data_IF_183942013950
#
_entry.id   IF_183942013950
#
_cell.length_a   1.000
_cell.length_b   1.000
_cell.length_c   1.000
_cell.angle_alpha   90.00
_cell.angle_beta   90.00
_cell.angle_gamma   90.00
#
_symmetry.space_group_name_H-M   'P 1'
#
loop_
_entity.id
_entity.type
_entity.pdbx_description
1 polymer ?
#
# COMPACT_ATOMS: atom_id res chain seq x y z
N UNK A 1 -19.52 2.37 9.07
CA UNK A 1 -18.18 0.88 8.54
C UNK A 1 -17.54 1.35 8.01
N UNK A 2 -17.15 3.02 6.59
CA UNK A 2 -16.42 3.98 5.82
C UNK A 2 -15.48 3.03 5.41
N UNK A 3 -15.11 1.73 5.46
CA UNK A 3 -14.29 0.93 4.32
C UNK A 3 -14.47 -0.32 4.83
N UNK A 4 -14.31 -1.21 4.14
CA UNK A 4 -14.47 -2.71 4.24
C UNK A 4 -12.83 -3.24 4.72
N UNK A 5 -12.64 -4.61 5.70
CA UNK A 5 -11.80 -5.10 6.32
C UNK A 5 -11.45 -6.31 5.96
N UNK A 6 -9.82 -6.16 5.65
CA UNK A 6 -9.88 -7.61 4.72
C UNK A 6 -8.98 -8.63 5.61
N UNK A 7 -9.43 -9.24 6.61
CA UNK A 7 -8.45 -9.99 7.73
C UNK A 7 -7.98 -11.06 6.81
N UNK A 8 -6.83 -12.19 7.41
CA UNK A 8 -6.85 -12.87 6.55
C UNK A 8 -7.54 -14.39 6.12
N UNK A 9 -8.28 -14.22 7.31
CA UNK A 9 -9.23 -15.02 7.15
C UNK A 9 -10.74 -15.08 7.01
N UNK A 10 -11.24 -13.47 6.26
CA UNK A 10 -12.47 -12.94 6.39
C UNK A 10 -12.52 -11.45 5.96
N UNK A 11 -13.46 -11.67 5.54
CA UNK A 11 -13.79 -9.56 4.85
C UNK A 11 -14.77 -9.61 5.85
N UNK A 12 -14.82 -8.23 6.27
CA UNK A 12 -15.74 -7.30 7.25
C UNK A 12 -15.95 -6.02 6.01
N UNK A 13 -17.46 -6.67 5.32
CA UNK A 13 -17.82 -5.41 3.91
C UNK A 13 -18.35 -4.48 4.49
N UNK A 14 -17.76 -3.72 3.49
CA UNK A 14 -18.75 -2.03 4.09
C UNK A 14 -20.25 -1.72 3.89
N UNK A 15 -20.43 -3.06 3.03
CA UNK A 15 -21.55 -2.98 2.70
C UNK A 15 -22.12 -4.15 2.65
N UNK A 16 -23.45 -4.10 3.07
CA UNK A 16 -24.17 -6.05 2.73
C UNK A 16 -23.59 -6.80 1.74
N UNK A 17 -23.99 -7.60 2.39
CA UNK A 17 -23.10 -9.05 1.04
C UNK A 17 -23.91 -9.24 -0.22
N UNK A 18 -25.51 -8.97 -0.47
CA UNK A 18 -26.36 -9.03 -1.15
C UNK A 18 -25.99 -7.82 -2.18
N UNK A 19 -25.84 -6.54 -1.55
CA UNK A 19 -25.53 -5.27 -2.57
C UNK A 19 -23.86 -5.58 -2.64
N UNK A 20 -22.80 -5.94 -2.71
CA UNK A 20 -21.31 -5.82 -2.67
C UNK A 20 -20.98 -6.92 -3.63
N UNK A 21 -21.58 -8.61 -3.19
CA UNK A 21 -21.06 -9.35 -4.22
C UNK A 21 -22.21 -9.80 -5.28
N UNK A 22 -23.62 -8.84 -5.21
CA UNK A 22 -24.64 -9.55 -6.42
C UNK A 22 -24.73 -8.20 -7.50
N UNK A 23 -25.46 -7.33 -6.58
CA UNK A 23 -26.00 -6.12 -7.31
C UNK A 23 -24.94 -5.22 -7.63
N UNK A 24 -23.90 -4.99 -7.05
CA UNK A 24 -22.99 -4.07 -7.23
C UNK A 24 -21.79 -4.13 -7.89
N UNK A 25 -22.06 -5.91 -7.98
CA UNK A 25 -20.98 -6.69 -8.48
C UNK A 25 -20.61 -6.43 -10.16
N UNK A 26 -19.60 -6.70 -10.97
CA UNK A 26 -19.72 -6.11 -11.92
C UNK A 26 -19.16 -8.23 -12.91
N UNK A 27 -20.65 -8.61 -12.29
CA UNK A 27 -20.81 -9.86 -13.08
C UNK A 27 -20.44 -10.16 -14.06
N UNK A 28 -19.96 -11.07 -14.82
CA UNK A 28 -19.25 -11.71 -16.32
C UNK A 28 -21.38 -12.14 -16.41
N UNK A 29 -21.73 -11.84 -17.98
CA UNK A 29 -22.78 -12.00 -18.57
C UNK A 29 -23.96 -11.38 -18.04
N UNK A 30 -23.80 -10.72 -17.39
CA UNK A 30 -25.40 -9.55 -16.97
C UNK A 30 -24.72 -8.22 -16.86
N UNK A 31 -26.12 -7.50 -17.10
CA UNK A 31 -26.69 -6.38 -17.52
C UNK A 31 -25.87 -5.67 -16.05
N UNK A 32 -25.04 -4.34 -16.03
CA UNK A 32 -24.66 -3.57 -14.80
C UNK A 32 -24.77 -2.21 -14.86
N UNK A 33 -25.60 -1.64 -14.07
CA UNK A 33 -25.03 -0.21 -14.08
C UNK A 33 -24.17 0.07 -13.21
N UNK A 34 -23.65 1.42 -14.19
CA UNK A 34 -22.10 1.64 -13.97
C UNK A 34 -21.74 3.33 -14.20
N UNK A 35 -20.72 3.32 -13.10
CA UNK A 35 -20.05 5.11 -13.49
C UNK A 35 -19.06 4.86 -14.65
N UNK A 36 -19.39 5.06 -15.82
CA UNK A 36 -18.03 4.79 -16.25
C UNK A 36 -17.21 6.63 -16.65
N UNK A 37 -16.04 6.19 -16.66
CA UNK A 37 -15.19 7.28 -17.74
C UNK A 37 -14.33 6.70 -18.51
N UNK A 38 -14.60 6.75 -19.69
CA UNK A 38 -14.56 6.52 -20.98
C UNK A 38 -12.66 7.86 -21.52
N UNK A 39 -11.91 6.99 -21.91
CA UNK A 39 -10.51 7.68 -22.09
C UNK A 39 -9.98 7.48 -23.97
N UNK A 40 -10.17 8.86 -24.30
CA UNK A 40 -9.89 8.74 -26.01
C UNK A 40 -7.78 8.70 -25.26
N UNK A 41 -7.46 7.71 -25.77
CA UNK A 41 -5.67 7.91 -25.33
C UNK A 41 -5.04 7.70 -26.44
N UNK A 42 -4.03 8.38 -26.83
CA UNK A 42 -2.53 7.82 -27.86
C UNK A 42 -2.29 6.61 -27.71
N UNK A 43 -1.29 6.07 -28.75
CA UNK A 43 -0.55 4.48 -28.60
C UNK A 43 0.91 5.13 -27.97
N UNK A 44 1.04 6.27 -27.42
CA UNK A 44 2.21 6.96 -27.03
C UNK A 44 1.57 6.88 -25.32
N UNK A 45 0.34 6.87 -24.88
CA UNK A 45 -0.03 7.03 -23.51
C UNK A 45 -0.17 8.82 -23.30
N UNK A 46 -0.61 9.22 -24.19
CA UNK A 46 -1.09 10.65 -24.18
C UNK A 46 -2.72 10.53 -23.76
N UNK A 47 -3.10 11.28 -22.74
CA UNK A 47 -5.23 11.43 -22.94
C UNK A 47 -4.61 12.83 -23.80
N UNK A 48 -6.15 12.05 -24.90
CA UNK A 48 -6.52 13.58 -25.25
C UNK A 48 -7.71 13.90 -24.83
N UNK A 49 -8.75 13.19 -24.44
CA UNK A 49 -10.24 13.67 -24.07
C UNK A 49 -10.64 12.56 -23.08
N UNK A 50 -11.41 13.13 -22.31
CA UNK A 50 -12.74 12.14 -21.36
C UNK A 50 -14.03 12.36 -20.93
N UNK A 51 -14.55 11.84 -21.08
CA UNK A 51 -16.14 11.67 -20.71
C UNK A 51 -16.49 11.12 -19.70
N UNK A 52 -17.01 11.12 -18.45
CA UNK A 52 -17.60 10.91 -17.19
C UNK A 52 -19.40 10.64 -17.42
N UNK A 53 -19.51 9.41 -17.36
CA UNK A 53 -21.13 9.41 -17.11
C UNK A 53 -21.37 7.93 -16.53
N UNK A 54 -22.78 7.94 -16.16
CA UNK A 54 -23.68 7.12 -15.58
C UNK A 54 -23.79 5.90 -16.98
N UNK A 55 -23.84 4.64 -17.05
CA UNK A 55 -23.90 3.65 -18.04
C UNK A 55 -24.53 2.09 -17.85
N UNK A 56 -24.90 1.25 -19.01
CA UNK A 56 -24.98 0.08 -18.08
C UNK A 56 -23.69 -0.67 -19.34
N UNK A 57 -23.54 -1.52 -18.84
CA UNK A 57 -22.26 -2.73 -19.48
C UNK A 57 -22.37 -4.36 -18.96
N UNK A 58 -22.20 -4.55 -19.57
CA UNK A 58 -22.41 -5.93 -20.06
C UNK A 58 -20.64 -6.86 -20.27
N UNK A 59 -20.40 -7.56 -19.05
CA UNK A 59 -18.88 -7.70 -18.70
C UNK A 59 -18.85 -9.82 -20.07
N UNK A 60 -17.89 -9.44 -20.68
CA UNK A 60 -18.11 -10.43 -21.56
C UNK A 60 -17.14 -11.24 -20.32
N UNK A 61 -16.05 -11.19 -19.72
CA UNK A 61 -15.23 -11.51 -19.20
C UNK A 61 -14.77 -11.76 -17.63
N UNK A 62 -14.34 -13.07 -16.98
CA UNK A 62 -14.07 -12.26 -15.58
C UNK A 62 -12.95 -13.01 -15.42
N UNK A 63 -11.65 -12.42 -15.07
CA UNK A 63 -9.93 -12.95 -15.57
C UNK A 63 -9.87 -12.40 -13.90
N UNK A 64 -9.03 -13.95 -13.19
CA UNK A 64 -7.82 -13.45 -12.49
C UNK A 64 -6.64 -12.48 -12.95
N UNK A 65 -5.59 -12.26 -12.27
CA UNK A 65 -4.58 -11.54 -12.34
C UNK A 65 -3.58 -12.68 -12.84
N UNK A 66 -3.75 -13.96 -12.39
CA UNK A 66 -2.96 -15.27 -12.90
C UNK A 66 -2.83 -15.52 -14.66
N UNK A 67 -4.53 -15.82 -14.79
CA UNK A 67 -4.98 -15.85 -16.24
C UNK A 67 -4.76 -14.68 -17.03
N UNK A 68 -5.07 -13.52 -16.52
CA UNK A 68 -4.79 -12.43 -17.71
C UNK A 68 -3.42 -12.35 -17.71
N UNK A 69 -2.43 -12.95 -16.79
CA UNK A 69 -0.73 -12.81 -16.71
C UNK A 69 -0.45 -13.67 -18.13
N UNK A 70 -0.97 -14.70 -17.82
CA UNK A 70 -0.69 -16.35 -18.64
C UNK A 70 -0.90 -15.47 -20.23
N UNK A 71 -2.00 -14.87 -20.27
CA UNK A 71 -2.75 -14.65 -21.71
C UNK A 71 -1.86 -13.74 -21.84
N UNK A 72 -1.32 -12.52 -21.43
CA UNK A 72 -0.24 -11.35 -21.58
C UNK A 72 1.07 -12.34 -22.29
N UNK A 73 1.32 -12.83 -21.27
CA UNK A 73 2.66 -13.77 -21.65
C UNK A 73 3.04 -14.48 -23.26
N UNK A 74 1.84 -15.28 -23.04
CA UNK A 74 1.74 -16.14 -24.40
C UNK A 74 1.07 -15.36 -25.25
N UNK A 75 0.36 -14.11 -25.42
CA UNK A 75 -0.44 -13.73 -26.45
C UNK A 75 -1.88 -14.39 -26.95
N UNK A 76 -1.50 -15.59 -26.01
CA UNK A 76 -3.15 -16.38 -26.94
C UNK A 76 -4.17 -16.52 -25.57
N UNK A 77 -5.46 -16.95 -25.84
CA UNK A 77 -6.70 -16.56 -25.12
C UNK A 77 -7.72 -15.70 -26.00
N UNK A 78 -8.35 -15.83 -25.02
CA UNK A 78 -9.88 -14.74 -25.37
C UNK A 78 -8.86 -13.25 -25.08
N UNK A 79 -9.73 -12.42 -25.81
CA UNK A 79 -9.16 -10.96 -25.50
C UNK A 79 -7.74 -10.45 -25.23
N UNK A 80 -6.87 -11.53 -26.12
CA UNK A 80 -5.68 -11.71 -26.36
C UNK A 80 -4.87 -10.57 -26.61
N UNK A 81 -4.81 -9.64 -27.84
CA UNK A 81 -5.33 -8.26 -28.57
C UNK A 81 -5.40 -7.50 -27.90
N UNK A 82 -6.68 -6.93 -26.92
CA UNK A 82 -6.73 -5.93 -26.06
C UNK A 82 -6.04 -6.07 -24.72
N UNK A 83 -5.61 -7.20 -24.24
CA UNK A 83 -5.20 -7.40 -23.01
C UNK A 83 -3.46 -6.93 -23.05
N UNK A 84 -3.08 -7.23 -24.59
CA UNK A 84 -1.53 -7.07 -24.70
C UNK A 84 -1.30 -5.56 -25.43
N UNK A 85 -3.21 -4.70 -25.70
CA UNK A 85 -2.74 -3.62 -25.86
C UNK A 85 -2.97 -2.45 -24.32
N UNK A 86 -3.39 -2.82 -23.70
CA UNK A 86 -4.06 -2.21 -22.22
C UNK A 86 -2.35 -2.57 -21.67
N UNK A 87 -2.34 -4.03 -21.63
CA UNK A 87 -0.70 -3.50 -20.80
C UNK A 87 0.32 -2.83 -21.24
N UNK A 88 0.63 -2.61 -22.76
CA UNK A 88 1.43 -2.25 -22.95
C UNK A 88 1.52 -0.84 -22.48
N UNK A 89 0.08 0.17 -22.76
CA UNK A 89 -0.17 1.34 -22.65
C UNK A 89 -0.05 1.65 -21.13
N UNK A 90 -0.39 0.56 -20.22
CA UNK A 90 -0.29 0.75 -18.69
C UNK A 90 1.38 0.69 -17.99
N UNK A 91 2.18 -0.04 -19.14
CA UNK A 91 3.85 0.03 -18.88
C UNK A 91 4.26 1.81 -19.01
N UNK A 92 3.52 2.17 -20.37
CA UNK A 92 4.07 3.94 -20.57
C UNK A 92 3.38 4.83 -19.88
N UNK A 93 2.25 4.56 -19.22
CA UNK A 93 1.33 5.02 -18.13
C UNK A 93 2.52 5.48 -16.54
N UNK A 94 2.65 4.16 -16.61
CA UNK A 94 3.49 3.65 -14.89
C UNK A 94 4.61 4.11 -15.41
N UNK A 95 6.02 4.06 -16.66
CA UNK A 95 7.19 5.00 -16.53
C UNK A 95 7.10 6.30 -16.52
N UNK A 96 5.88 6.87 -17.29
CA UNK A 96 5.72 8.35 -17.26
C UNK A 96 5.61 9.04 -15.45
N UNK A 97 4.65 7.97 -14.73
CA UNK A 97 4.67 8.62 -13.76
C UNK A 97 5.45 8.05 -12.44
N UNK A 98 6.39 7.25 -12.85
CA UNK A 98 8.06 7.09 -12.12
C UNK A 98 8.63 8.34 -12.81
N UNK A 99 8.79 8.95 -13.56
CA UNK A 99 9.99 10.30 -14.13
C UNK A 99 8.96 11.21 -13.63
N UNK A 100 7.51 11.39 -13.48
CA UNK A 100 6.94 12.62 -12.91
C UNK A 100 6.68 12.89 -11.53
N UNK A 101 7.43 12.08 -10.39
CA UNK A 101 7.40 12.15 -9.21
C UNK A 101 6.69 11.02 -8.46
N UNK A 102 6.34 9.88 -9.08
CA UNK A 102 5.98 9.14 -8.36
C UNK A 102 6.89 8.17 -7.45
N UNK A 103 6.92 7.57 -6.26
CA UNK A 103 7.77 6.62 -5.43
C UNK A 103 7.56 4.94 -5.76
N UNK A 104 8.39 4.41 -5.90
CA UNK A 104 7.99 3.29 -5.81
C UNK A 104 8.23 2.33 -4.81
N UNK A 105 7.03 2.06 -4.20
CA UNK A 105 7.04 0.97 -2.84
C UNK A 105 6.40 0.19 -3.33
N UNK A 106 7.30 -1.06 -3.91
CA UNK A 106 7.35 -2.38 -4.09
C UNK A 106 7.18 -3.00 -2.45
N UNK A 107 6.04 -3.62 -1.76
CA UNK A 107 6.24 -4.47 -0.49
C UNK A 107 5.99 -6.09 -0.54
N UNK A 108 6.67 -6.97 -0.66
CA UNK A 108 6.32 -8.64 -0.47
C UNK A 108 5.07 -8.30 0.91
N UNK A 109 4.27 -8.82 0.47
CA UNK A 109 2.60 -9.33 1.28
C UNK A 109 3.00 -10.54 1.70
N UNK A 110 3.12 -11.04 2.78
CA UNK A 110 2.72 -12.24 3.29
C UNK A 110 1.14 -12.83 3.75
N UNK A 111 1.23 -13.91 2.68
CA UNK A 111 -0.22 -14.89 2.51
C UNK A 111 -0.01 -16.20 3.22
N UNK A 112 -1.04 -16.09 3.68
CA UNK A 112 -1.11 -17.35 4.52
C UNK A 112 -2.08 -18.41 3.12
N UNK A 113 -1.60 -19.73 3.08
CA UNK A 113 -2.60 -20.83 2.94
C UNK A 113 -3.42 -21.01 4.46
N UNK A 114 -4.38 -21.37 4.31
CA UNK A 114 -5.51 -21.65 5.40
C UNK A 114 -5.85 -23.21 4.84
N UNK A 115 -6.47 -24.13 6.18
CA UNK A 115 -6.84 -25.08 6.20
C UNK A 115 -8.33 -24.77 6.26
N UNK A 116 -9.01 -25.84 6.11
CA UNK A 116 -10.72 -25.75 6.14
C UNK A 116 -11.32 -25.01 8.07
N UNK A 117 -10.66 -24.99 8.79
CA UNK A 117 -10.67 -24.49 10.50
C UNK A 117 -9.82 -23.30 9.94
N UNK A 118 -9.42 -22.50 9.34
CA UNK A 118 -9.04 -21.32 9.17
C UNK A 118 -7.37 -21.63 9.92
N UNK A 119 -6.40 -22.47 9.80
CA UNK A 119 -5.51 -22.62 10.49
C UNK A 119 -4.49 -22.38 9.11
N UNK A 120 -3.17 -21.47 9.63
CA UNK A 120 -2.40 -21.56 8.71
C UNK A 120 -1.46 -22.45 8.75
N UNK A 121 -1.62 -23.15 7.24
CA UNK A 121 -0.54 -24.51 7.55
C UNK A 121 0.67 -23.77 6.23
N UNK A 122 0.53 -22.90 5.11
CA UNK A 122 1.46 -22.64 4.68
C UNK A 122 1.52 -21.10 4.94
N UNK A 123 2.84 -20.37 4.11
CA UNK A 123 2.65 -19.29 4.22
C UNK A 123 3.63 -18.69 2.70
N UNK A 124 3.46 -17.64 2.26
CA UNK A 124 3.99 -17.64 0.66
C UNK A 124 4.25 -15.79 0.75
N UNK A 125 5.33 -15.03 -0.08
CA UNK A 125 4.97 -14.08 -0.51
C UNK A 125 4.60 -13.47 -1.59
N UNK A 126 3.45 -12.54 -1.81
CA UNK A 126 2.69 -12.71 -2.93
C UNK A 126 3.49 -11.49 -3.77
N UNK A 127 4.10 -11.27 -4.23
CA UNK A 127 4.21 -10.48 -5.37
C UNK A 127 3.80 -9.92 -6.67
N UNK A 128 3.57 -8.56 -7.19
CA UNK A 128 2.84 -8.20 -8.31
C UNK A 128 3.14 -8.51 -9.32
N UNK A 129 2.24 -8.96 -10.30
CA UNK A 129 2.32 -9.10 -11.79
C UNK A 129 1.99 -7.85 -12.41
N UNK A 130 2.82 -8.19 -14.00
CA UNK A 130 2.16 -7.10 -14.68
C UNK A 130 0.50 -6.85 -14.79
N UNK A 131 0.43 -7.72 -15.04
CA UNK A 131 -1.64 -7.78 -14.76
C UNK A 131 -2.29 -7.05 -13.40
N UNK A 132 -1.07 -6.63 -11.96
CA UNK A 132 -1.82 -6.04 -11.63
C UNK A 132 -1.17 -4.73 -11.45
N UNK A 133 -0.37 -4.60 -12.14
CA UNK A 133 -0.05 -3.41 -12.26
C UNK A 133 -0.83 -2.69 -13.57
N UNK A 134 -1.25 -3.25 -14.42
CA UNK A 134 -2.43 -2.66 -15.51
C UNK A 134 -3.36 -2.15 -15.19
N UNK A 135 -4.00 -3.09 -13.99
CA UNK A 135 -5.20 -2.70 -13.30
C UNK A 135 -4.70 -1.08 -12.35
N UNK A 136 -3.79 -1.15 -11.58
CA UNK A 136 -3.29 -0.08 -11.24
C UNK A 136 -3.24 1.34 -11.89
N UNK A 137 -2.68 1.32 -13.03
CA UNK A 137 -2.24 2.42 -13.55
C UNK A 137 -3.87 3.16 -14.16
N UNK A 138 -4.68 2.06 -14.72
CA UNK A 138 -5.90 2.63 -15.07
C UNK A 138 -6.90 3.01 -14.02
N UNK A 139 -6.82 2.69 -12.91
CA UNK A 139 -7.40 2.99 -12.16
C UNK A 139 -6.93 4.25 -10.97
N UNK A 140 -5.73 4.23 -10.97
CA UNK A 140 -5.02 5.69 -10.84
C UNK A 140 -4.81 6.76 -11.68
N UNK A 141 -5.06 6.50 -13.41
CA UNK A 141 -5.59 7.23 -14.24
C UNK A 141 -6.70 7.92 -14.36
N UNK A 142 -7.43 7.12 -13.63
CA UNK A 142 -8.82 7.26 -13.44
C UNK A 142 -9.55 8.22 -12.37
N UNK A 143 -8.83 7.94 -11.51
CA UNK A 143 -9.10 8.70 -9.84
C UNK A 143 -8.44 10.02 -9.81
N UNK A 144 -6.96 9.91 -10.89
CA UNK A 144 -6.59 11.46 -11.03
C UNK A 144 -7.38 12.40 -11.99
N UNK A 145 -8.40 11.89 -12.96
CA UNK A 145 -8.90 12.58 -14.32
C UNK A 145 -10.55 13.09 -13.41
N UNK A 146 -11.04 11.86 -12.52
CA UNK A 146 -12.29 12.59 -12.09
C UNK A 146 -11.89 13.66 -10.72
N UNK A 147 -10.68 13.45 -10.50
CA UNK A 147 -10.47 14.94 -9.62
C UNK A 147 -9.77 16.39 -9.94
N UNK A 148 -9.27 16.18 -11.35
CA UNK A 148 -8.99 16.93 -12.25
C UNK A 148 -9.71 17.27 -13.15
N UNK A 149 -11.02 16.74 -12.81
CA UNK A 149 -12.44 17.37 -13.85
C UNK A 149 -13.51 18.14 -12.80
N UNK A 150 -13.14 17.81 -11.85
CA UNK A 150 -13.73 18.74 -10.59
C UNK A 150 -12.91 19.97 -10.76
N UNK A 151 -11.60 20.26 -10.58
CA UNK A 151 -11.09 21.50 -10.91
C UNK A 151 -11.56 22.53 -12.03
N UNK A 152 -11.61 21.55 -13.35
CA UNK A 152 -11.97 22.50 -14.72
C UNK A 152 -13.70 23.00 -14.70
N UNK A 153 -14.46 22.76 -13.63
CA UNK A 153 -15.97 22.49 -13.86
C UNK A 153 -16.39 23.68 -12.62
N UNK A 154 -15.56 24.38 -11.95
CA UNK A 154 -15.38 25.66 -10.78
C UNK A 154 -15.13 25.18 -9.45
N UNK A 155 -13.81 25.19 -9.37
CA UNK A 155 -13.23 25.08 -7.88
C UNK A 155 -13.93 25.65 -6.72
N UNK A 156 -14.62 26.93 -7.01
CA UNK A 156 -15.26 27.83 -5.88
C UNK A 156 -16.83 27.19 -5.49
N UNK A 157 -17.44 26.69 -6.65
CA UNK A 157 -18.91 26.66 -6.36
C UNK A 157 -18.98 24.65 -5.76
N UNK A 158 -18.11 24.08 -5.99
CA UNK A 158 -18.10 22.76 -5.83
C UNK A 158 -17.12 21.88 -4.66
N UNK A 159 -17.67 21.46 -3.83
CA UNK A 159 -17.28 20.88 -2.53
C UNK A 159 -16.77 19.08 -2.75
N UNK A 160 -15.60 18.98 -3.06
CA UNK A 160 -15.32 17.55 -3.38
C UNK A 160 -14.02 17.28 -2.24
N UNK A 161 -14.29 15.60 -2.33
CA UNK A 161 -13.11 14.98 -1.95
C UNK A 161 -12.43 14.55 -2.01
N UNK A 162 -10.88 14.94 -1.71
CA UNK A 162 -9.59 14.60 -2.04
C UNK A 162 -9.09 13.69 -1.59
N UNK A 163 -8.28 12.39 -1.88
CA UNK A 163 -7.23 11.72 -1.12
C UNK A 163 -5.80 12.70 -1.01
N UNK A 164 -5.55 13.12 -0.47
CA UNK A 164 -3.90 14.02 -0.52
C UNK A 164 -2.95 12.66 0.51
N UNK A 165 -1.44 13.46 -0.12
CA UNK A 165 -0.54 12.89 0.62
C UNK A 165 0.28 14.26 0.96
N UNK A 166 0.65 14.38 1.84
CA UNK A 166 1.51 15.90 2.16
C UNK A 166 2.84 15.58 2.16
N UNK A 167 4.13 16.14 2.02
CA UNK A 167 5.30 16.26 2.14
C UNK A 167 5.88 15.03 2.86
N UNK A 168 6.80 14.66 2.62
CA UNK A 168 7.92 13.60 3.54
C UNK A 168 8.37 14.56 5.22
N UNK A 169 8.32 14.00 5.87
CA UNK A 169 8.84 14.25 7.52
C UNK A 169 10.19 14.94 7.29
N UNK A 170 10.58 16.23 7.21
CA UNK A 170 12.29 16.51 7.48
C UNK A 170 13.14 15.81 7.83
N UNK A 171 12.76 15.61 9.07
CA UNK A 171 13.45 15.10 10.01
C UNK A 171 14.05 13.66 9.99
N UNK A 172 12.85 12.61 9.90
CA UNK A 172 12.73 11.47 9.28
C UNK A 172 13.41 11.62 8.03
N UNK A 173 13.51 12.43 7.23
CA UNK A 173 14.57 12.09 5.98
C UNK A 173 16.24 12.47 6.24
N UNK A 174 16.13 13.08 6.88
CA UNK A 174 17.57 13.30 7.81
C UNK A 174 17.82 12.36 8.48
N UNK A 175 17.17 11.73 9.45
CA UNK A 175 17.57 10.16 10.26
C UNK A 175 17.92 9.30 9.32
N UNK A 176 16.95 8.89 7.92
CA UNK A 176 17.24 8.29 6.50
C UNK A 176 18.72 8.47 6.07
N UNK A 177 18.97 9.72 5.78
CA UNK A 177 20.26 9.74 5.35
C UNK A 177 21.12 10.20 6.11
N UNK A 178 21.19 10.12 7.46
CA UNK A 178 22.47 9.59 8.16
C UNK A 178 22.78 8.04 8.17
N UNK A 179 21.59 7.13 7.98
CA UNK A 179 22.03 5.75 8.04
C UNK A 179 22.62 5.70 6.69
N UNK A 180 21.70 6.00 5.54
CA UNK A 180 22.78 5.80 4.14
C UNK A 180 23.78 6.37 3.79
N UNK A 181 24.16 7.17 4.30
CA UNK A 181 25.62 7.84 4.25
C UNK A 181 26.97 6.94 4.51
N UNK A 182 26.57 5.64 5.52
CA UNK A 182 27.33 4.90 5.94
C UNK A 182 27.43 3.84 4.61
N UNK A 183 26.43 3.49 4.01
CA UNK A 183 26.51 2.94 2.41
C UNK A 183 26.71 3.47 1.32
N UNK A 184 27.09 4.72 1.04
CA UNK A 184 27.74 5.74 0.37
C UNK A 184 26.50 6.55 -0.62
N UNK A 185 25.50 6.66 0.15
CA UNK A 185 24.22 7.01 -0.55
C UNK A 185 23.84 8.44 0.37
N UNK A 186 23.60 9.46 -0.43
CA UNK A 186 23.14 11.14 0.06
C UNK A 186 21.87 11.04 -1.02
N UNK A 187 20.75 11.84 0.12
CA UNK A 187 19.67 12.58 -0.20
C UNK A 187 20.34 13.86 -0.16
N UNK A 188 19.46 14.39 -1.40
CA UNK A 188 19.66 16.53 -1.30
C UNK A 188 18.21 16.89 -0.92
N UNK A 189 18.65 17.64 0.04
CA UNK A 189 17.40 18.41 0.81
C UNK A 189 17.18 19.34 0.85
N UNK A 190 17.12 19.42 -0.41
CA UNK A 190 16.98 21.06 -1.10
C UNK A 190 15.51 21.40 -0.77
N UNK A 191 14.68 20.82 -1.76
CA UNK A 191 13.69 21.01 -2.17
C UNK A 191 12.48 19.41 -2.23
N UNK A 192 11.37 19.25 -2.54
CA UNK A 192 10.67 18.10 -2.69
C UNK A 192 10.93 17.23 -3.67
N UNK A 193 11.49 18.14 -4.88
CA UNK A 193 11.39 17.73 -6.29
C UNK A 193 12.96 16.80 -6.29
N UNK A 194 13.32 17.10 -5.28
CA UNK A 194 15.35 16.66 -5.52
C UNK A 194 15.66 15.69 -4.45
N UNK A 195 14.80 16.07 -2.99
CA UNK A 195 14.04 14.51 -2.64
C UNK A 195 13.44 13.20 -2.92
N UNK A 196 12.73 13.49 -3.36
CA UNK A 196 12.13 12.54 -4.54
C UNK A 196 12.69 12.08 -5.47
N UNK A 197 13.71 12.48 -6.09
CA UNK A 197 14.49 11.76 -7.34
C UNK A 197 15.70 11.22 -6.23
N UNK A 198 16.55 11.52 -5.16
CA UNK A 198 16.91 11.02 -4.08
C UNK A 198 16.62 9.84 -4.07
N UNK A 199 15.59 9.93 -3.63
CA UNK A 199 14.56 8.47 -2.83
C UNK A 199 14.61 7.37 -4.28
N UNK A 200 14.26 7.84 -5.04
CA UNK A 200 14.12 7.18 -6.68
C UNK A 200 15.41 6.61 -7.08
N UNK A 201 16.30 6.85 -6.78
CA UNK A 201 17.59 6.78 -7.32
C UNK A 201 18.28 5.78 -5.79
N UNK A 202 18.04 5.94 -4.95
CA UNK A 202 18.52 5.30 -3.58
C UNK A 202 17.59 4.16 -3.74
N UNK A 203 16.23 3.93 -3.82
CA UNK A 203 15.26 2.65 -3.92
C UNK A 203 15.82 1.62 -5.32
N UNK A 204 16.63 2.32 -6.54
CA UNK A 204 16.64 1.50 -7.61
C UNK A 204 18.17 1.31 -7.43
N UNK A 205 19.16 1.99 -6.55
CA UNK A 205 20.38 1.32 -6.39
C UNK A 205 20.86 0.13 -5.73
N UNK A 206 19.83 0.26 -4.53
CA UNK A 206 19.41 -0.47 -3.53
C UNK A 206 18.46 -1.94 -3.84
N UNK A 207 18.27 -1.88 -4.84
CA UNK A 207 17.65 -3.39 -5.94
C UNK A 207 18.19 -3.98 -5.82
N UNK A 208 18.02 -5.56 -4.93
CA UNK A 208 19.08 -6.48 -4.64
C UNK A 208 19.80 -6.42 -3.95
N UNK A 209 20.37 -5.24 -3.36
CA UNK A 209 21.28 -5.47 -2.41
C UNK A 209 20.95 -5.60 -1.07
N UNK A 210 21.87 -6.18 -0.31
CA UNK A 210 21.46 -6.42 1.50
C UNK A 210 20.83 -5.81 1.67
N UNK A 211 21.54 -4.21 1.95
CA UNK A 211 20.32 -3.32 2.09
C UNK A 211 18.95 -3.01 1.82
N UNK A 212 18.40 -3.28 0.09
CA UNK A 212 17.26 -2.80 0.13
C UNK A 212 15.93 -2.98 1.42
N UNK A 213 16.09 -3.60 1.97
CA UNK A 213 14.88 -3.69 3.04
C UNK A 213 15.08 -3.01 4.44
N UNK A 214 15.94 -2.69 4.30
CA UNK A 214 16.74 -1.40 5.39
C UNK A 214 16.32 0.08 4.42
N UNK A 215 16.18 0.04 3.41
CA UNK A 215 15.74 1.03 2.67
C UNK A 215 14.94 1.16 2.18
N UNK A 216 14.27 0.50 2.13
CA UNK A 216 12.50 0.32 1.51
C UNK A 216 12.17 0.87 3.01
N UNK A 217 12.05 0.56 4.09
CA UNK A 217 11.18 0.53 5.55
C UNK A 217 11.65 1.89 5.94
N UNK A 218 13.02 2.43 5.38
CA UNK A 218 12.89 3.82 6.35
C UNK A 218 12.44 4.56 5.31
N UNK A 219 12.49 4.69 3.82
CA UNK A 219 11.59 5.24 2.89
C UNK A 219 10.66 5.47 3.41
N UNK A 220 9.89 4.60 3.61
CA UNK A 220 8.54 4.26 4.28
C UNK A 220 8.05 5.10 4.89
N UNK A 221 8.84 5.25 5.83
CA UNK A 221 8.55 5.42 7.45
C UNK A 221 8.34 7.14 7.57
N UNK A 222 9.80 7.48 6.37
CA UNK A 222 9.54 8.76 6.19
C UNK A 222 8.30 9.76 5.40
N UNK A 223 7.78 8.73 5.30
CA UNK A 223 6.48 9.26 4.09
C UNK A 223 5.75 10.07 5.35
N UNK A 224 4.39 10.76 4.74
CA UNK A 224 3.20 11.32 5.59
C UNK A 224 2.45 10.61 5.41
N UNK A 225 0.97 10.24 6.31
CA UNK A 225 0.08 9.55 5.95
C UNK A 225 -1.28 10.03 5.63
N UNK A 226 -1.37 9.37 4.17
CA UNK A 226 -2.27 10.15 3.03
C UNK A 226 -4.00 10.13 4.02
N UNK A 227 -4.37 11.39 3.74
CA UNK A 227 -5.87 11.07 4.47
C UNK A 227 -6.85 11.65 3.60
N UNK A 228 -8.09 11.39 3.74
CA UNK A 228 -9.36 12.06 2.94
C UNK A 228 -9.34 13.55 3.71
N UNK A 229 -9.75 14.58 2.70
CA UNK A 229 -10.11 15.82 3.02
C UNK A 229 -10.75 16.78 2.07
N UNK A 230 -11.39 17.83 2.01
CA UNK A 230 -12.05 19.12 1.05
C UNK A 230 -10.96 20.27 0.63
N UNK A 231 -9.79 19.84 1.33
CA UNK A 231 -8.47 20.70 1.04
C UNK A 231 -7.87 20.11 0.14
N UNK A 232 -7.69 20.32 -1.10
CA UNK A 232 -6.92 19.98 -2.24
C UNK A 232 -5.14 19.95 -2.00
N UNK A 233 -4.27 19.47 -1.09
CA UNK A 233 -2.46 19.75 -1.00
C UNK A 233 -1.83 19.04 -2.29
N UNK A 234 -2.68 17.88 -3.18
CA UNK A 234 -2.01 16.74 -3.83
C UNK A 234 -1.77 16.20 -2.92
N UNK A 235 -0.91 14.73 -3.78
CA UNK A 235 -0.58 13.75 -3.62
C UNK A 235 0.85 13.58 -3.79
N UNK A 236 1.82 13.69 -2.56
CA UNK A 236 3.51 13.73 -3.23
C UNK A 236 3.96 12.65 -3.25
N UNK A 237 3.56 11.04 -2.32
CA UNK A 237 3.69 9.78 -3.28
C UNK A 237 3.12 9.53 -4.52
N UNK A 238 2.49 9.76 -5.27
CA UNK A 238 1.63 9.54 -6.26
C UNK A 238 2.74 10.48 -7.45
N UNK A 239 2.98 11.88 -7.09
CA UNK A 239 3.19 12.99 -7.81
C UNK A 239 1.88 13.38 -8.68
N UNK A 240 1.01 13.56 -7.95
CA UNK A 240 -0.10 13.88 -8.93
C UNK A 240 -0.68 15.16 -7.76
N UNK A 241 -1.22 16.54 -8.54
CA UNK A 241 -1.72 17.74 -7.88
C UNK A 241 -3.12 17.53 -7.72
N UNK A 242 -3.87 16.81 -8.11
CA UNK A 242 -5.44 16.63 -8.32
C UNK A 242 -5.27 14.95 -8.05
N UNK A 243 -6.13 14.57 -7.00
CA UNK A 243 -6.23 12.96 -6.75
C UNK A 243 -7.43 12.59 -5.58
N UNK A 244 -8.27 11.82 -6.53
CA UNK A 244 -9.33 11.49 -5.62
C UNK A 244 -9.67 9.57 -5.67
N UNK A 245 -10.25 8.91 -4.19
CA UNK A 245 -10.65 7.97 -4.52
C UNK A 245 -12.03 7.72 -5.38
N UNK A 246 -12.20 6.68 -6.33
CA UNK A 246 -13.19 6.87 -7.40
C UNK A 246 -14.01 5.18 -7.89
N UNK A 247 -12.66 4.49 -7.94
CA UNK A 247 -12.09 3.25 -8.37
C UNK A 247 -13.16 2.15 -7.74
N UNK A 248 -13.56 2.20 -5.98
CA UNK A 248 -13.83 1.39 -5.93
C UNK A 248 -15.32 2.03 -4.40
N UNK A 249 -16.08 1.88 -5.02
CA UNK A 249 -17.30 2.36 -4.11
C UNK A 249 -17.99 1.31 -3.00
N UNK A 250 -17.72 0.12 -3.52
CA UNK A 250 -18.64 -1.07 -2.67
C UNK A 250 -17.76 -1.33 -1.35
N UNK A 251 -16.63 -0.58 -1.45
CA UNK A 251 -15.43 -0.86 -0.31
C UNK A 251 -15.05 0.13 0.38
N UNK A 252 -15.30 1.86 -0.27
CA UNK A 252 -14.58 2.74 0.54
C UNK A 252 -15.66 3.64 0.31
N UNK A 253 -16.61 4.34 1.32
CA UNK A 253 -17.22 5.06 1.48
C UNK A 253 -16.89 6.75 0.93
N UNK A 254 -15.57 7.27 0.70
CA UNK A 254 -15.15 8.15 0.02
C UNK A 254 -15.65 8.09 -1.59
N UNK A 255 -15.58 7.37 -1.69
CA UNK A 255 -15.56 6.66 -3.39
C UNK A 255 -16.94 6.96 -3.58
N UNK A 256 -18.30 6.08 -2.68
CA UNK A 256 -19.33 6.31 -2.56
C UNK A 256 -19.88 7.62 -2.23
N UNK A 257 -19.60 9.01 -1.72
CA UNK A 257 -19.18 10.03 -1.85
C UNK A 257 -19.04 10.60 -3.31
N UNK A 258 -17.87 10.65 -3.43
CA UNK A 258 -17.51 11.42 -5.07
C UNK A 258 -18.64 10.96 -6.20
N UNK A 259 -18.67 9.40 -6.12
CA UNK A 259 -19.78 9.41 -7.05
C UNK A 259 -21.62 10.19 -6.76
N UNK A 260 -21.62 10.00 -5.67
CA UNK A 260 -23.09 10.89 -4.83
C UNK A 260 -22.46 12.51 -5.53
N UNK A 261 -21.74 12.74 -5.26
CA UNK A 261 -21.15 14.68 -5.82
C UNK A 261 -20.83 14.85 -7.05
N UNK A 262 -20.14 13.22 -7.99
CA UNK A 262 -20.38 13.71 -9.58
C UNK A 262 -21.89 13.61 -9.96
N UNK A 263 -22.45 12.50 -9.31
CA UNK A 263 -24.31 13.25 -9.91
C UNK A 263 -24.80 13.79 -9.55
N UNK A 264 -24.48 14.39 -8.69
CA UNK A 264 -25.42 15.35 -8.49
C UNK A 264 -24.81 17.26 -9.21
N UNK A 265 -23.19 16.98 -9.40
CA UNK A 265 -22.76 18.19 -10.78
C UNK A 265 -23.25 17.69 -12.31
N UNK A 266 -23.74 16.49 -12.59
CA UNK A 266 -24.29 15.74 -14.00
C UNK A 266 -25.95 16.66 -13.78
N UNK A 267 -26.45 16.17 -12.73
CA UNK A 267 -27.67 16.80 -12.71
C UNK A 267 -28.12 18.48 -12.56
N UNK A 268 -27.15 19.36 -12.15
CA UNK A 268 -27.17 20.57 -11.20
C UNK A 268 -27.63 20.61 -10.33
N UNK A 269 -27.61 19.79 -8.95
CA UNK A 269 -28.12 19.44 -7.85
C UNK A 269 -27.41 20.55 -6.92
N UNK A 270 -27.70 20.62 -5.81
CA UNK A 270 -27.26 21.14 -4.82
C UNK A 270 -26.26 20.01 -4.06
N UNK A 271 -25.11 20.48 -3.93
CA UNK A 271 -23.92 19.72 -3.27
C UNK A 271 -24.13 20.14 -1.57
N UNK A 272 -23.45 18.92 -1.08
CA UNK A 272 -23.18 19.21 0.19
C UNK A 272 -22.87 20.26 0.95
N UNK A 273 -22.45 20.48 2.65
CA UNK A 273 -22.02 21.66 2.36
C UNK A 273 -20.25 20.88 3.02
N UNK A 274 -19.30 22.35 3.02
CA UNK A 274 -17.82 22.26 3.14
C UNK A 274 -17.77 21.20 4.65
N UNK A 275 -18.26 22.19 5.46
CA UNK A 275 -17.72 21.12 6.94
C UNK A 275 -18.19 20.31 7.22
N UNK A 276 -19.60 19.73 6.82
CA UNK A 276 -20.04 18.51 6.82
C UNK A 276 -18.82 17.21 6.19
N UNK A 277 -18.93 17.68 4.75
CA UNK A 277 -18.54 17.07 4.06
C UNK A 277 -16.78 16.99 4.58
N UNK A 278 -16.26 17.40 5.55
CA UNK A 278 -14.72 17.62 6.21
C UNK A 278 -14.92 16.57 7.07
N UNK A 279 -15.71 16.75 7.93
CA UNK A 279 -16.36 16.24 8.82
C UNK A 279 -16.70 14.36 8.53
N UNK A 280 -16.89 14.04 7.38
CA UNK A 280 -17.25 12.84 6.75
C UNK A 280 -15.90 12.40 6.52
N UNK A 281 -14.69 13.12 5.95
CA UNK A 281 -13.37 12.74 5.67
C UNK A 281 -12.81 12.38 6.60
N UNK A 282 -12.86 13.61 7.54
CA UNK A 282 -12.31 12.89 9.29
C UNK A 282 -12.62 11.74 9.72
N UNK A 283 -14.31 11.32 9.39
CA UNK A 283 -14.37 9.85 9.78
C UNK A 283 -13.65 8.77 9.12
N UNK A 284 -13.69 8.72 7.63
CA UNK A 284 -13.11 8.01 6.45
C UNK A 284 -11.57 7.25 6.90
N UNK A 285 -11.49 8.81 7.25
CA UNK A 285 -9.59 8.48 7.25
C UNK A 285 -9.23 8.24 8.72
N UNK A 286 -10.25 8.21 9.62
CA UNK A 286 -9.71 7.81 11.03
C UNK A 286 -10.37 5.94 11.34
N UNK A 287 -11.14 5.63 10.50
CA UNK A 287 -11.93 4.14 10.10
C UNK A 287 -11.03 3.34 9.04
N UNK A 288 -10.55 4.12 8.28
CA UNK A 288 -9.08 3.62 7.44
C UNK A 288 -7.81 3.00 7.93
N UNK A 289 -7.92 4.01 9.17
CA UNK A 289 -6.71 3.58 9.96
C UNK A 289 -6.49 2.40 11.37
N UNK A 290 -8.20 2.54 11.65
CA UNK A 290 -8.76 1.05 12.40
C UNK A 290 -8.22 -0.17 11.73
N UNK A 291 -9.18 0.07 10.22
CA UNK A 291 -9.21 -1.09 9.90
C UNK A 291 -7.77 -1.43 9.28
N UNK A 292 -6.71 -0.50 9.23
CA UNK A 292 -5.45 -0.95 8.29
C UNK A 292 -4.94 -1.77 10.14
N UNK A 293 -5.40 -1.21 11.20
CA UNK A 293 -4.26 -1.73 12.16
C UNK A 293 -5.31 -3.31 12.78
N UNK A 294 -6.33 -3.50 12.32
CA UNK A 294 -7.02 -4.92 12.60
C UNK A 294 -6.14 -5.69 11.40
N UNK A 295 -5.88 -5.39 9.89
CA UNK A 295 -5.11 -5.87 9.37
C UNK A 295 -4.11 -6.89 9.87
N UNK A 296 -3.09 -5.92 10.41
CA UNK A 296 -2.34 -5.92 10.49
C UNK A 296 -2.23 -7.18 11.69
N UNK A 297 -2.97 -6.79 12.43
CA UNK A 297 -3.08 -7.37 13.65
C UNK A 297 -3.37 -9.00 13.62
N UNK A 298 -4.62 -9.18 12.56
CA UNK A 298 -5.01 -10.07 12.02
C UNK A 298 -3.93 -11.25 11.33
N UNK A 299 -2.96 -10.80 10.60
CA UNK A 299 -1.58 -11.22 10.31
C UNK A 299 -0.77 -11.50 11.14
N UNK A 300 -0.36 -10.73 12.50
CA UNK A 300 0.38 -10.75 13.50
C UNK A 300 -0.55 -12.20 13.82
N UNK A 301 -1.20 -12.15 14.29
CA UNK A 301 -2.47 -13.42 15.01
C UNK A 301 -1.77 -14.82 14.37
N UNK A 302 -1.98 -14.67 12.78
CA UNK A 302 -2.00 -15.87 12.19
C UNK A 302 -0.27 -15.77 12.18
N UNK A 303 0.37 -15.28 12.10
CA UNK A 303 2.02 -15.34 12.35
C UNK A 303 2.38 -16.42 13.59
N UNK A 304 1.77 -15.75 14.29
CA UNK A 304 2.15 -17.01 15.37
C UNK A 304 1.57 -18.05 15.75
N UNK A 305 0.70 -18.21 15.07
CA UNK A 305 -0.53 -19.48 15.14
C UNK A 305 0.24 -20.30 14.05
N UNK A 306 0.78 -19.85 12.88
CA UNK A 306 1.68 -20.99 12.25
C UNK A 306 2.96 -21.08 13.05
N UNK A 307 3.59 -20.22 13.47
CA UNK A 307 4.56 -20.62 14.10
C UNK A 307 5.27 -21.24 15.48
N UNK A 308 3.70 -21.53 16.27
CA UNK A 308 3.23 -21.92 17.58
C UNK A 308 3.99 -23.64 17.81
N UNK A 309 3.90 -24.26 16.36
CA UNK A 309 4.54 -26.03 16.69
C UNK A 309 5.86 -25.93 16.00
N UNK A 310 6.36 -24.79 15.85
CA UNK A 310 8.18 -24.60 15.56
C UNK A 310 8.94 -23.95 16.68
N UNK A 311 8.52 -23.80 18.16
CA UNK A 311 8.98 -23.21 19.25
C UNK A 311 10.58 -24.28 19.12
N UNK A 312 11.51 -23.61 19.17
CA UNK A 312 12.57 -23.90 19.30
C UNK A 312 13.75 -23.99 18.17
N UNK A 313 12.90 -24.41 17.17
CA UNK A 313 13.72 -23.79 16.13
C UNK A 313 14.60 -22.90 15.78
N UNK A 314 15.59 -22.94 14.89
CA UNK A 314 16.47 -21.55 14.56
C UNK A 314 15.89 -21.38 12.96
N UNK A 315 16.31 -19.99 12.77
CA UNK A 315 15.86 -19.39 11.55
C UNK A 315 16.92 -18.18 11.63
N UNK A 316 17.26 -18.20 10.27
CA UNK A 316 17.79 -16.91 9.76
C UNK A 316 16.64 -15.45 9.49
N UNK A 317 17.20 -14.48 10.08
CA UNK A 317 16.46 -13.45 10.05
C UNK A 317 16.79 -11.84 10.01
N UNK A 318 16.35 -11.05 9.57
CA UNK A 318 16.56 -9.73 9.16
C UNK A 318 15.76 -8.78 10.72
N UNK A 319 16.74 -7.97 10.74
CA UNK A 319 15.74 -6.94 12.20
C UNK A 319 15.12 -6.16 11.20
N UNK A 320 13.95 -6.15 11.50
CA UNK A 320 12.67 -5.23 11.13
C UNK A 320 12.74 -3.95 11.64
N UNK A 321 13.01 -3.87 13.02
CA UNK A 321 12.55 -2.79 13.54
C UNK A 321 13.35 -3.11 15.12
N UNK A 322 13.68 -1.83 15.71
CA UNK A 322 14.79 -1.56 16.85
C UNK A 322 13.87 -0.72 17.48
N UNK A 323 13.65 -0.90 18.92
CA UNK A 323 13.60 0.11 19.61
C UNK A 323 14.00 -0.47 21.08
N UNK A 324 13.84 0.88 22.29
CA UNK A 324 14.44 1.08 23.39
C UNK A 324 14.18 -0.58 24.05
N UNK A 325 13.16 -1.34 24.12
CA UNK A 325 12.81 -2.41 24.65
C UNK A 325 13.35 -4.14 23.57
N UNK A 326 13.76 -4.10 22.37
CA UNK A 326 14.05 -4.80 21.86
C UNK A 326 14.29 -4.69 20.56
N UNK A 327 14.64 -6.02 19.64
CA UNK A 327 14.71 -6.38 18.35
C UNK A 327 13.34 -6.81 17.44
N UNK A 328 12.84 -6.53 16.73
CA UNK A 328 11.80 -7.03 15.75
C UNK A 328 12.81 -7.67 14.92
N UNK A 329 12.45 -9.19 14.63
CA UNK A 329 13.53 -9.75 13.38
C UNK A 329 12.27 -10.57 12.20
N UNK A 330 12.65 -10.06 11.76
CA UNK A 330 11.15 -11.31 10.54
C UNK A 330 12.34 -11.90 9.71
N UNK A 331 11.86 -13.16 9.99
CA UNK A 331 12.50 -14.41 9.29
C UNK A 331 12.23 -14.34 7.71
N UNK A 332 13.69 -14.79 7.52
CA UNK A 332 13.62 -14.23 5.93
C UNK A 332 12.41 -15.22 4.51
N UNK A 333 12.59 -16.79 5.37
CA UNK A 333 11.88 -17.44 4.51
C UNK A 333 10.82 -17.68 4.35
N UNK A 334 10.25 -17.21 5.71
CA UNK A 334 8.34 -16.35 5.99
C UNK A 334 7.53 -15.22 6.48
N UNK A 335 8.27 -14.55 6.53
CA UNK A 335 8.05 -13.26 6.17
C UNK A 335 7.23 -13.19 8.07
N UNK A 336 7.69 -14.61 8.99
CA UNK A 336 6.76 -13.79 10.33
C UNK A 336 8.02 -13.39 11.55
N UNK A 337 7.30 -12.33 11.99
CA UNK A 337 7.98 -11.45 13.41
C UNK A 337 7.91 -11.83 14.22
N UNK A 338 8.82 -11.29 14.99
CA UNK A 338 9.10 -11.56 16.51
C UNK A 338 9.91 -10.76 16.98
N UNK A 339 9.79 -10.70 18.17
CA UNK A 339 10.84 -10.13 19.77
C UNK A 339 11.62 -10.73 20.06
N UNK A 340 12.95 -9.90 19.74
CA UNK A 340 13.75 -10.23 20.83
C UNK A 340 13.80 -9.30 22.10
N UNK A 341 13.64 -9.63 22.85
CA UNK A 341 13.65 -8.47 24.63
C UNK A 341 15.24 -8.04 24.37
N UNK A 342 15.03 -6.86 25.21
CA UNK A 342 16.65 -6.59 25.26
C UNK A 342 17.31 -7.14 26.59
N UNK A 343 16.33 -7.58 26.83
CA UNK A 343 16.71 -8.44 28.57
C UNK A 343 17.13 -9.80 28.29
N UNK A 344 16.79 -10.11 26.91
CA UNK A 344 17.75 -11.52 26.89
C UNK A 344 19.04 -11.57 26.17
N UNK A 345 19.44 -10.11 25.90
CA UNK A 345 21.07 -9.81 25.09
C UNK A 345 21.56 -9.82 26.50
N UNK A 346 22.33 -10.60 27.09
CA UNK A 346 23.18 -10.91 28.70
C UNK A 346 24.46 -10.75 28.23
N UNK A 347 25.32 -10.26 27.20
CA UNK A 347 26.60 -10.10 26.92
C UNK A 347 26.69 -8.80 27.06
N UNK A 348 25.61 -7.96 27.31
CA UNK A 348 26.65 -6.41 27.27
C UNK A 348 25.27 -5.52 27.76
N UNK A 349 24.83 -4.38 28.07
CA UNK A 349 24.05 -3.34 28.43
C UNK A 349 24.08 -2.69 26.98
N UNK A 350 22.60 -2.78 26.75
CA UNK A 350 22.79 -2.22 25.03
C UNK A 350 21.81 -0.93 25.23
N UNK A 351 22.27 0.33 24.67
CA UNK A 351 21.52 1.46 24.52
C UNK A 351 21.09 1.67 23.31
N UNK A 352 19.48 2.25 22.97
CA UNK A 352 18.71 2.81 21.89
C UNK A 352 19.22 3.63 21.41
N UNK A 353 19.39 3.84 20.01
CA UNK A 353 20.15 5.39 19.46
C UNK A 353 18.92 5.12 18.56
N UNK A 354 18.40 6.09 18.58
CA UNK A 354 17.26 6.55 17.61
C UNK A 354 17.40 6.59 16.13
N UNK A 355 18.80 8.04 16.10
CA UNK A 355 19.27 8.28 14.64
C UNK A 355 20.28 7.15 13.65
N UNK A 356 19.97 6.07 14.58
CA UNK A 356 21.18 5.10 14.30
C UNK A 356 20.24 4.25 14.11
N UNK A 357 18.86 3.77 14.39
CA UNK A 357 18.22 2.52 14.19
C UNK A 357 18.68 1.32 14.95
N UNK A 358 19.56 1.70 15.55
CA UNK A 358 20.73 0.69 16.67
C UNK A 358 20.47 0.57 18.01
N UNK A 359 20.30 -0.34 18.73
CA UNK A 359 20.77 -1.17 19.74
C UNK A 359 22.55 -1.01 19.94
N UNK A 360 22.94 -0.04 20.81
CA UNK A 360 24.45 -0.30 20.86
C UNK A 360 25.23 -0.56 22.20
N UNK A 361 25.72 -1.65 22.50
CA UNK A 361 26.54 -2.37 23.68
C UNK A 361 27.19 -1.20 24.32
N UNK A 362 27.46 -1.42 25.72
CA UNK A 362 27.68 -0.28 26.16
C UNK A 362 29.80 -0.70 26.56
N UNK A 363 29.07 -1.73 26.59
CA UNK A 363 31.13 -2.13 27.40
C UNK A 363 31.56 -2.61 26.00
N UNK A 364 30.81 -3.61 25.23
CA UNK A 364 31.70 -4.55 24.06
C UNK A 364 31.43 -3.82 22.83
N UNK A 365 30.57 -2.33 22.41
CA UNK A 365 30.37 -1.83 21.54
C UNK A 365 29.43 -2.57 20.17
N UNK A 366 28.81 -3.94 20.45
CA UNK A 366 28.46 -4.49 19.43
C UNK A 366 27.10 -3.85 19.11
N UNK A 367 26.48 -4.04 17.72
CA UNK A 367 25.90 -3.37 17.28
C UNK A 367 25.04 -3.69 16.65
N UNK A 368 23.40 -4.06 17.00
CA UNK A 368 22.63 -4.63 16.26
C UNK A 368 21.50 -3.46 15.63
N UNK A 369 21.53 -3.14 14.02
CA UNK A 369 20.92 -2.65 13.84
C UNK A 369 19.66 -3.00 12.66
N UNK A 370 18.82 -2.31 12.54
CA UNK A 370 17.77 -2.08 11.16
C UNK A 370 18.79 -3.06 9.98
N UNK A 371 17.68 -4.12 9.70
CA UNK A 371 18.63 -4.33 8.18
C UNK A 371 19.82 -5.78 8.56
N UNK A 372 20.25 -5.81 9.47
CA UNK A 372 20.97 -7.01 9.99
C UNK A 372 20.74 -7.79 9.95
N UNK A 373 21.43 -8.97 9.26
CA UNK A 373 21.15 -10.06 8.99
C UNK A 373 21.48 -10.71 10.61
N UNK A 374 20.42 -12.26 11.00
CA UNK A 374 21.00 -12.21 12.45
C UNK A 374 20.05 -14.00 12.47
N UNK A 375 20.73 -14.53 13.54
CA UNK A 375 20.02 -16.08 13.80
C UNK A 375 19.36 -16.06 15.05
N UNK A 376 17.96 -16.19 15.18
CA UNK A 376 17.14 -15.96 15.82
C UNK A 376 16.69 -17.83 16.50
N UNK A 377 16.12 -18.07 17.73
CA UNK A 377 15.80 -19.39 18.21
C UNK A 377 14.14 -19.08 18.38
N UNK A 378 13.48 -19.53 17.76
CA UNK A 378 11.81 -19.27 18.25
C UNK A 378 11.85 -19.93 20.36
N UNK A 379 11.53 -18.74 20.98
CA UNK A 379 11.37 -19.30 21.70
C UNK A 379 9.97 -19.72 23.16
N UNK A 380 9.19 -18.63 22.46
CA UNK A 380 7.66 -18.53 22.77
C UNK A 380 6.73 -18.52 21.62
N UNK A 381 5.31 -18.71 21.52
CA UNK A 381 4.96 -17.66 20.74
C UNK A 381 3.32 -18.04 21.67
N UNK A 382 3.14 -16.49 21.98
CA UNK A 382 1.89 -15.66 22.65
C UNK A 382 0.27 -15.49 21.81
N UNK A 383 -0.42 -16.70 21.50
CA UNK A 383 -1.35 -16.02 20.64
C UNK A 383 -2.56 -15.72 21.28
N UNK A 384 -2.87 -15.08 22.46
CA UNK A 384 -3.51 -13.80 23.35
C UNK A 384 -3.16 -12.57 22.97
N UNK A 385 -1.17 -12.38 23.29
CA UNK A 385 -0.95 -11.18 23.17
C UNK A 385 -0.27 -11.01 21.92
N UNK A 386 -0.60 -11.84 20.79
CA UNK A 386 -0.27 -11.89 19.23
C UNK A 386 1.61 -11.60 19.30
N UNK A 387 2.07 -11.91 20.03
CA UNK A 387 3.19 -11.81 20.01
C UNK A 387 4.04 -13.20 19.71
N UNK A 388 5.27 -13.33 19.04
CA UNK A 388 6.29 -14.10 18.91
C UNK A 388 7.72 -13.43 19.74
N UNK A 389 8.10 -14.36 20.76
CA UNK A 389 9.64 -14.05 21.56
C UNK A 389 11.01 -14.80 21.25
N UNK A 390 11.41 -14.46 20.75
CA UNK A 390 12.94 -15.06 19.98
C UNK A 390 13.90 -14.52 20.61
N UNK A 391 15.70 -15.61 21.05
CA UNK A 391 16.37 -15.02 21.27
C UNK A 391 17.61 -15.49 19.44
N UNK A 392 18.51 -14.56 20.33
CA UNK A 392 19.93 -14.14 19.28
C UNK A 392 20.61 -15.63 19.32
N UNK A 393 21.33 -16.15 18.40
CA UNK A 393 22.33 -17.14 18.84
C UNK A 393 23.66 -16.85 17.94
#
# INVERSE_FOLDING_TARGET
RATSVYLVDRVVPMLPEFLSNNLCSLKPEEDRLSYSVFFEITSAGKLIDYNIAKTVIHSDFRFTYSEAQKIIDTKKGKMAEELSLLDKIAKILRKKRFQNGSINFESNEVKFILDEKNNPIDVYFKTPLDSNHLIEEFMLLTNKTVAEHIERVNKETVNFVYRVHSNPDYDKIKSLNNVIKKFGFSIKNKDPKTIYASLNSLLKKTRGSAEQKLVDTLVVRSMAKAVYTTNNIGHYGLGFAYYSHFTSPIRRYPDLIVHRLLTALLFAEKTINKPVLEKLCKHCSEREKVATQAERDSVKYMQVKFLQNKIGNKYSGVISGVTEWGLYVEIINNGCEGLVKINSLKDDHYIYEEKEYALIGYKTKNIYQLGQKVKIIIKKADLKKRQLDFILV
#
